data_IF_507153519591
#
_entry.id   IF_507153519591
#
_cell.length_a   1.000
_cell.length_b   1.000
_cell.length_c   1.000
_cell.angle_alpha   90.00
_cell.angle_beta   90.00
_cell.angle_gamma   90.00
#
_symmetry.space_group_name_H-M   'P 1'
#
loop_
_entity.id
_entity.type
_entity.pdbx_description
1 polymer ?
#
# COMPACT_ATOMS: atom_id res chain seq x y z
N UNK A 1 -5.82 -10.12 -24.79
CA UNK A 1 -5.84 -8.54 -25.46
C UNK A 1 -7.01 -7.68 -24.93
N UNK A 2 -6.53 -6.58 -24.68
CA UNK A 2 -6.81 -5.38 -23.91
C UNK A 2 -7.36 -4.35 -25.20
N UNK A 3 -8.56 -4.45 -25.47
CA UNK A 3 -8.55 -3.29 -26.50
C UNK A 3 -8.27 -1.65 -26.24
N UNK A 4 -8.14 -1.35 -26.20
CA UNK A 4 -7.47 0.29 -25.59
C UNK A 4 -8.85 1.33 -26.11
N UNK A 5 -9.71 0.94 -26.76
CA UNK A 5 -10.98 1.52 -27.74
C UNK A 5 -12.28 0.99 -26.72
N UNK A 6 -11.77 0.24 -26.02
CA UNK A 6 -13.63 -0.36 -25.28
C UNK A 6 -13.60 0.29 -24.50
N UNK A 7 -14.27 0.96 -24.47
CA UNK A 7 -15.23 1.93 -23.58
C UNK A 7 -16.22 1.50 -22.81
N UNK A 8 -17.35 0.10 -23.50
CA UNK A 8 -18.48 0.00 -22.86
C UNK A 8 -18.06 -0.98 -22.07
N UNK A 9 -17.46 -2.30 -22.26
CA UNK A 9 -17.16 -3.27 -21.48
C UNK A 9 -16.07 -3.40 -20.21
N UNK A 10 -15.18 -2.34 -20.09
CA UNK A 10 -13.83 -1.87 -19.04
C UNK A 10 -14.30 -2.39 -18.01
N UNK A 11 -15.44 -1.99 -17.53
CA UNK A 11 -16.19 -2.38 -15.96
C UNK A 11 -17.44 -3.23 -15.95
N UNK A 12 -17.73 -3.86 -17.30
CA UNK A 12 -19.03 -4.24 -17.54
C UNK A 12 -19.57 -5.85 -16.64
N UNK A 13 -17.71 -6.56 -16.37
CA UNK A 13 -17.67 -7.67 -15.43
C UNK A 13 -17.02 -7.25 -14.37
N UNK A 14 -16.92 -6.07 -13.53
CA UNK A 14 -16.28 -5.88 -12.15
C UNK A 14 -16.92 -5.83 -11.34
N UNK A 15 -16.66 -6.75 -10.25
CA UNK A 15 -17.73 -6.75 -9.04
C UNK A 15 -17.86 -5.00 -8.47
N UNK A 16 -19.25 -4.96 -7.87
CA UNK A 16 -18.83 -3.50 -7.24
C UNK A 16 -18.01 -3.48 -6.42
N UNK A 17 -17.46 -4.33 -5.68
CA UNK A 17 -16.01 -4.47 -4.74
C UNK A 17 -14.87 -3.72 -5.74
N UNK A 18 -14.99 -4.33 -6.90
CA UNK A 18 -13.63 -3.90 -7.73
C UNK A 18 -13.46 -2.47 -7.93
N UNK A 19 -15.11 -1.95 -8.62
CA UNK A 19 -15.19 -0.66 -8.69
C UNK A 19 -15.07 0.40 -7.39
N UNK A 20 -15.40 -0.16 -5.94
CA UNK A 20 -14.82 0.84 -5.24
C UNK A 20 -13.34 0.71 -4.92
N UNK A 21 -12.85 -0.01 -4.77
CA UNK A 21 -11.22 -0.16 -4.83
C UNK A 21 -10.62 0.46 -6.21
N UNK A 22 -11.45 0.51 -7.34
CA UNK A 22 -11.02 1.33 -7.90
C UNK A 22 -10.95 2.29 -8.05
N UNK A 23 -12.14 3.43 -7.56
CA UNK A 23 -12.26 4.82 -6.87
C UNK A 23 -11.53 4.99 -5.85
N UNK A 24 -11.13 4.15 -4.66
CA UNK A 24 -10.14 4.26 -4.11
C UNK A 24 -9.01 4.51 -4.10
N UNK A 25 -8.23 3.83 -5.13
CA UNK A 25 -7.03 3.47 -5.37
C UNK A 25 -6.58 5.03 -6.22
N UNK A 26 -7.30 5.78 -7.29
CA UNK A 26 -7.59 7.17 -8.02
C UNK A 26 -8.23 8.11 -6.48
N UNK A 27 -8.72 7.85 -5.68
CA UNK A 27 -8.53 8.93 -4.82
C UNK A 27 -7.48 9.54 -3.79
N UNK A 28 -6.84 8.00 -3.55
CA UNK A 28 -5.28 7.73 -3.30
C UNK A 28 -4.07 8.79 -4.09
N UNK A 29 -4.39 8.12 -5.29
CA UNK A 29 -3.49 8.53 -6.55
C UNK A 29 -3.38 10.40 -6.64
N UNK A 30 -4.63 10.53 -6.28
CA UNK A 30 -4.21 12.45 -6.37
C UNK A 30 -4.04 13.07 -5.35
N UNK A 31 -3.91 12.17 -4.49
CA UNK A 31 -3.70 12.65 -2.72
C UNK A 31 -2.09 12.61 -2.76
N UNK A 32 -1.32 12.05 -3.58
CA UNK A 32 0.19 12.41 -3.91
C UNK A 32 0.43 11.01 -3.08
N UNK A 33 -0.69 10.20 -2.74
CA UNK A 33 -0.13 8.73 -1.87
C UNK A 33 -0.15 7.43 -2.99
N UNK A 34 1.37 6.59 -2.85
CA UNK A 34 1.43 5.68 -3.48
C UNK A 34 1.00 4.26 -3.11
N UNK A 35 0.79 3.11 -3.83
CA UNK A 35 0.12 1.89 -3.40
C UNK A 35 1.22 1.35 -3.13
N UNK A 36 1.88 0.95 -1.72
CA UNK A 36 2.75 -0.06 -1.18
C UNK A 36 2.26 -1.29 -0.37
N UNK A 37 2.44 -1.53 0.65
CA UNK A 37 1.69 -2.34 2.00
C UNK A 37 0.39 -1.83 2.57
N UNK A 38 0.75 -0.20 2.81
CA UNK A 38 -0.55 0.44 3.11
C UNK A 38 -0.22 1.75 1.83
N UNK A 39 -0.99 2.86 1.69
CA UNK A 39 -1.18 3.85 0.86
C UNK A 39 -0.56 5.04 1.69
N UNK A 40 0.42 5.49 1.31
CA UNK A 40 1.06 6.75 1.62
C UNK A 40 2.00 7.24 1.14
N UNK A 41 2.17 8.71 1.32
CA UNK A 41 3.39 9.64 0.18
C UNK A 41 4.54 8.88 1.16
N UNK A 42 5.67 9.49 -0.13
CA UNK A 42 6.42 9.34 -0.16
C UNK A 42 7.27 9.61 1.86
N UNK A 43 7.54 10.24 1.92
CA UNK A 43 7.51 10.84 3.35
C UNK A 43 6.77 10.18 4.76
N UNK A 44 5.61 9.92 4.48
CA UNK A 44 4.95 9.33 5.76
C UNK A 44 5.61 8.01 5.60
N UNK A 45 5.97 7.36 4.26
CA UNK A 45 6.18 5.73 4.19
C UNK A 45 7.94 5.61 4.95
N UNK A 46 8.90 6.60 4.90
CA UNK A 46 9.95 6.86 5.02
C UNK A 46 9.79 6.84 6.65
N UNK A 47 9.31 8.16 6.99
CA UNK A 47 9.02 8.32 8.32
C UNK A 47 8.33 6.50 9.03
N UNK A 48 7.90 5.82 8.26
CA UNK A 48 7.38 4.62 9.13
C UNK A 48 8.20 3.08 8.99
N UNK A 49 9.07 3.14 7.52
CA UNK A 49 10.11 2.51 7.75
C UNK A 49 10.67 2.82 9.03
N UNK A 50 11.69 3.99 9.10
CA UNK A 50 12.68 4.36 10.14
C UNK A 50 12.57 4.29 11.64
N UNK A 51 10.87 4.38 11.67
CA UNK A 51 9.81 3.94 13.33
C UNK A 51 10.04 2.34 13.37
N UNK A 52 9.73 1.84 12.29
CA UNK A 52 9.76 -0.01 12.32
C UNK A 52 11.04 -0.25 12.61
N UNK A 53 12.05 0.00 12.16
CA UNK A 53 13.39 -0.14 11.78
C UNK A 53 13.87 -0.19 13.49
N UNK A 54 13.55 0.73 14.12
CA UNK A 54 14.10 1.54 15.70
C UNK A 54 13.19 0.07 16.66
N UNK A 55 11.85 -0.01 16.24
CA UNK A 55 11.34 -1.20 16.65
C UNK A 55 11.86 -2.73 16.95
N UNK A 56 12.58 -2.92 15.37
CA UNK A 56 13.20 -4.07 15.48
C UNK A 56 14.09 -4.04 15.94
N UNK A 57 15.55 -3.17 15.93
CA UNK A 57 16.45 -2.67 16.82
C UNK A 57 16.37 -3.02 18.52
N UNK A 58 15.25 -2.83 18.93
CA UNK A 58 14.68 -2.41 20.11
C UNK A 58 14.44 -4.34 20.81
N UNK A 59 13.54 -4.77 19.87
CA UNK A 59 13.47 -6.03 19.65
C UNK A 59 14.63 -6.82 19.82
N UNK A 60 15.59 -6.67 18.91
CA UNK A 60 17.16 -7.59 18.97
C UNK A 60 17.82 -7.41 20.06
N UNK A 61 18.00 -6.22 20.77
CA UNK A 61 18.62 -5.71 21.57
C UNK A 61 18.23 -6.67 22.72
N UNK A 62 16.38 -6.94 22.77
CA UNK A 62 15.96 -7.85 24.35
C UNK A 62 16.07 -8.92 23.88
N UNK A 63 15.98 -9.43 22.75
CA UNK A 63 16.32 -11.00 22.61
C UNK A 63 18.18 -11.09 22.22
N UNK A 64 18.36 -10.96 23.83
CA UNK A 64 19.74 -11.18 24.58
C UNK A 64 19.67 -13.15 24.19
N UNK A 65 20.80 -13.73 24.01
CA UNK A 65 20.92 -15.44 23.12
C UNK A 65 20.94 -16.26 24.46
N UNK A 66 21.21 -15.50 25.71
CA UNK A 66 21.98 -15.46 27.45
C UNK A 66 20.31 -16.25 27.84
N UNK A 67 19.08 -16.19 27.19
CA UNK A 67 17.87 -16.72 28.08
C UNK A 67 17.47 -17.63 27.53
N UNK A 68 18.08 -18.34 26.68
CA UNK A 68 17.74 -19.81 26.10
C UNK A 68 18.03 -20.56 27.19
#
# INVERSE_FOLDING_TARGET
>A
MKDKRDKLTGNLLASDNAIRQARFAETQRELGRKARKIWATDDEAETLRLYLDKIRAAQDGDRDPASA
#
